data_IF_862569698462
#
_entry.id   IF_862569698462
#
_cell.length_a   1.000
_cell.length_b   1.000
_cell.length_c   1.000
_cell.angle_alpha   90.00
_cell.angle_beta   90.00
_cell.angle_gamma   90.00
#
_symmetry.space_group_name_H-M   'P 1'
#
loop_
_entity.id
_entity.type
_entity.pdbx_description
1 polymer ?
#
# COMPACT_ATOMS: atom_id res chain seq x y z
N UNK A 1 3.35 37.71 14.26
CA UNK A 1 4.44 36.47 14.47
C UNK A 1 4.24 35.62 13.48
N UNK A 2 5.15 35.68 13.08
CA UNK A 2 5.33 34.75 11.50
C UNK A 2 5.80 33.04 12.10
N UNK A 3 4.60 32.24 12.49
CA UNK A 3 5.01 31.04 13.42
C UNK A 3 5.57 30.35 11.74
N UNK A 4 6.47 29.95 11.60
CA UNK A 4 7.39 28.85 10.68
C UNK A 4 6.42 27.70 10.66
N UNK A 5 5.71 27.06 10.34
CA UNK A 5 5.40 25.81 10.00
C UNK A 5 5.20 24.39 11.18
N UNK A 6 4.34 24.06 11.37
CA UNK A 6 4.36 23.09 11.95
C UNK A 6 5.28 21.82 11.78
N UNK A 7 6.24 21.58 12.89
CA UNK A 7 7.17 20.28 13.21
C UNK A 7 5.89 19.04 12.88
N UNK A 8 6.43 18.14 11.58
CA UNK A 8 5.27 17.45 11.09
C UNK A 8 5.73 16.02 12.01
N UNK A 9 4.21 15.50 12.85
CA UNK A 9 4.89 14.77 14.03
C UNK A 9 5.37 13.40 12.87
N UNK A 10 5.81 12.19 13.41
CA UNK A 10 6.22 11.05 12.85
C UNK A 10 4.96 10.37 12.32
N UNK A 11 3.34 10.26 12.93
CA UNK A 11 2.28 9.96 12.08
C UNK A 11 2.14 10.57 11.10
N UNK A 12 1.92 11.73 11.08
CA UNK A 12 1.60 12.53 10.12
C UNK A 12 2.50 12.44 8.68
N UNK A 13 3.72 11.94 8.71
CA UNK A 13 4.92 11.55 7.90
C UNK A 13 4.41 10.89 7.21
N UNK A 14 4.10 9.74 8.04
CA UNK A 14 3.66 8.39 7.98
C UNK A 14 2.56 8.10 6.85
N UNK A 15 1.02 8.86 7.76
CA UNK A 15 -0.04 9.21 6.61
C UNK A 15 0.60 9.64 5.54
N UNK A 16 1.28 10.73 5.35
CA UNK A 16 1.07 11.46 4.05
C UNK A 16 2.23 10.51 2.61
N UNK A 17 3.22 9.90 3.44
CA UNK A 17 4.06 8.99 2.51
C UNK A 17 3.32 7.48 2.25
N UNK A 18 2.78 7.12 2.99
CA UNK A 18 1.25 6.24 2.64
C UNK A 18 0.65 7.08 1.60
N UNK A 19 0.04 7.90 1.83
CA UNK A 19 -0.89 8.97 0.60
C UNK A 19 0.04 8.84 -0.45
N UNK A 20 1.03 9.44 -0.53
CA UNK A 20 1.99 9.56 -1.39
C UNK A 20 2.43 8.07 -2.21
N UNK A 21 1.96 6.85 -2.07
CA UNK A 21 1.89 5.67 -2.37
C UNK A 21 0.61 5.18 -2.99
N UNK A 22 -0.41 5.23 -2.20
CA UNK A 22 -1.63 5.48 -2.41
C UNK A 22 -1.90 6.44 -3.98
N UNK A 23 -1.39 7.49 -4.26
CA UNK A 23 -1.75 8.68 -5.12
C UNK A 23 -1.03 8.54 -6.53
N UNK A 24 0.27 8.23 -6.18
CA UNK A 24 0.90 8.14 -7.50
C UNK A 24 2.32 6.86 -7.85
N UNK A 25 2.07 6.15 -6.37
CA UNK A 25 3.32 4.90 -6.13
C UNK A 25 4.36 4.92 -7.42
N UNK A 26 5.29 5.81 -6.57
CA UNK A 26 6.37 6.35 -7.38
C UNK A 26 7.60 5.05 -6.65
N UNK A 27 8.59 4.44 -7.29
CA UNK A 27 9.65 3.88 -6.22
C UNK A 27 10.24 4.59 -5.25
N UNK A 28 10.53 5.44 -4.85
CA UNK A 28 10.73 6.08 -3.63
C UNK A 28 9.61 6.10 -2.41
N UNK A 29 8.17 6.09 -2.87
CA UNK A 29 7.69 5.63 -1.91
C UNK A 29 7.52 4.61 -1.76
N UNK A 30 7.42 3.44 -2.36
CA UNK A 30 7.69 1.76 -1.65
C UNK A 30 8.46 1.79 -0.70
N UNK A 31 9.85 2.41 -0.94
CA UNK A 31 11.03 2.14 -0.21
C UNK A 31 10.63 2.78 1.27
N UNK A 32 10.35 3.78 0.77
CA UNK A 32 9.70 5.02 2.11
C UNK A 32 8.66 4.22 3.08
N UNK A 33 7.26 3.81 2.33
CA UNK A 33 6.43 3.32 3.22
C UNK A 33 7.06 1.41 3.77
N UNK A 34 7.98 0.92 2.77
CA UNK A 34 7.93 -0.47 3.63
C UNK A 34 9.14 -0.14 4.91
N UNK A 35 10.00 1.08 5.09
CA UNK A 35 10.82 1.29 6.07
C UNK A 35 9.50 1.94 7.82
N UNK A 36 8.62 2.42 7.11
CA UNK A 36 7.14 3.04 7.62
C UNK A 36 6.47 1.68 8.39
N UNK A 37 6.26 1.05 7.31
CA UNK A 37 5.59 0.02 7.78
C UNK A 37 6.62 -1.10 9.40
N UNK A 38 7.69 -1.50 8.80
CA UNK A 38 8.45 -1.81 9.69
C UNK A 38 8.52 -1.43 11.35
N UNK A 39 8.49 0.50 11.12
CA UNK A 39 8.54 1.07 12.41
C UNK A 39 6.87 1.39 12.95
N UNK A 40 5.83 1.41 12.44
CA UNK A 40 4.43 1.46 12.66
C UNK A 40 3.80 0.58 12.75
N UNK A 41 3.56 -0.57 11.72
CA UNK A 41 3.12 -1.48 11.42
C UNK A 41 1.93 -1.55 10.07
N UNK A 42 1.77 -2.45 9.56
CA UNK A 42 1.02 -2.14 8.30
C UNK A 42 -0.35 -1.31 8.86
N UNK A 43 -1.24 -1.92 10.04
CA UNK A 43 -2.70 -1.58 9.89
C UNK A 43 -2.72 0.08 10.44
N UNK A 44 -1.42 0.38 11.10
CA UNK A 44 -1.14 1.90 11.96
C UNK A 44 -0.81 2.91 10.69
N UNK A 45 -0.45 2.36 9.39
CA UNK A 45 -0.26 2.99 7.95
C UNK A 45 -1.68 3.23 7.65
N UNK A 46 -2.61 2.25 7.47
CA UNK A 46 -3.63 2.25 6.73
C UNK A 46 -4.49 3.55 7.79
N UNK A 47 -4.80 2.75 8.93
CA UNK A 47 -5.69 4.33 9.83
C UNK A 47 -5.27 5.63 9.97
N UNK A 48 -3.64 5.51 9.84
CA UNK A 48 -3.54 7.23 9.45
C UNK A 48 -3.51 7.53 8.51
N UNK A 49 -3.45 7.32 6.70
CA UNK A 49 -4.12 7.36 5.86
C UNK A 49 -5.32 7.74 5.73
N UNK A 50 -6.19 7.12 6.22
CA UNK A 50 -7.78 6.80 5.75
C UNK A 50 -7.73 8.54 7.04
N UNK A 51 -7.43 8.47 7.92
CA UNK A 51 -7.49 9.22 8.79
C UNK A 51 -7.69 11.02 8.56
N UNK A 52 -6.58 10.93 7.47
CA UNK A 52 -5.60 12.12 6.53
C UNK A 52 -6.84 12.27 5.39
N UNK A 53 -7.42 11.55 5.10
CA UNK A 53 -7.96 11.36 3.42
C UNK A 53 -8.95 10.26 3.71
N UNK A 54 -10.25 11.00 3.38
CA UNK A 54 -11.31 10.38 3.08
C UNK A 54 -11.52 9.52 2.10
N UNK A 55 -10.86 10.18 1.38
CA UNK A 55 -10.62 9.33 -0.49
C UNK A 55 -10.05 7.99 -0.57
N UNK A 56 -9.15 7.67 0.68
CA UNK A 56 -8.32 6.43 0.94
C UNK A 56 -9.28 5.01 0.65
N UNK A 57 -8.64 4.77 -0.56
CA UNK A 57 -9.42 3.29 -0.67
C UNK A 57 -8.84 1.62 -0.52
N UNK A 58 -9.00 1.04 0.14
CA UNK A 58 -8.06 -0.32 0.41
C UNK A 58 -7.79 -0.84 -0.61
N UNK A 59 -9.03 -1.71 -1.18
CA UNK A 59 -9.22 -2.07 -2.56
C UNK A 59 -8.15 -1.30 -3.59
N UNK A 60 -8.06 -0.51 -3.82
CA UNK A 60 -7.51 0.83 -4.86
C UNK A 60 -5.69 0.70 -4.46
N UNK A 61 -5.48 1.16 -2.98
CA UNK A 61 -4.25 0.74 -2.42
C UNK A 61 -3.07 -0.55 -2.57
N UNK A 62 -4.43 -1.31 -2.61
CA UNK A 62 -3.83 -3.12 -3.21
C UNK A 62 -3.08 -2.50 -4.33
N UNK A 63 -4.63 -2.30 -5.62
CA UNK A 63 -3.60 -2.46 -6.77
C UNK A 63 -2.25 -1.60 -6.79
N UNK A 64 -2.51 -0.09 -6.27
CA UNK A 64 -1.10 0.52 -6.14
C UNK A 64 0.13 0.31 -5.59
N UNK A 65 0.09 -1.02 -4.35
CA UNK A 65 1.14 -1.15 -3.95
C UNK A 65 1.71 -2.45 -4.98
N UNK A 66 0.76 -3.06 -5.64
CA UNK A 66 0.87 -4.31 -6.73
C UNK A 66 1.90 -3.84 -7.93
N UNK A 67 1.84 -2.31 -8.50
CA UNK A 67 2.65 -1.66 -9.67
C UNK A 67 3.84 -1.53 -9.42
N UNK A 68 4.55 -2.13 -7.72
CA UNK A 68 5.47 -2.10 -7.28
C UNK A 68 6.66 -3.25 -8.69
N UNK A 69 6.11 -3.94 -9.00
CA UNK A 69 6.43 -4.80 -9.84
C UNK A 69 7.16 -4.25 -11.38
N UNK A 70 6.86 -3.16 -11.51
CA UNK A 70 6.81 -2.21 -12.79
C UNK A 70 8.39 -1.62 -12.81
N UNK A 71 9.02 -1.58 -11.37
CA UNK A 71 10.30 -0.79 -11.00
C UNK A 71 11.34 -2.06 -10.62
N UNK A 72 12.83 -1.44 -11.52
CA UNK A 72 13.99 -2.07 -11.21
C UNK A 72 14.52 -2.07 -10.32
N UNK A 73 15.42 -2.75 -9.50
CA UNK A 73 16.49 -2.70 -8.82
C UNK A 73 17.01 -1.28 -8.56
N UNK A 74 17.68 -0.41 -10.00
CA UNK A 74 17.94 0.88 -9.51
C UNK A 74 16.70 1.64 -9.47
N UNK A 75 15.86 1.61 -10.39
CA UNK A 75 14.26 2.85 -10.05
C UNK A 75 14.57 2.43 -8.63
N UNK A 76 14.67 1.44 -7.60
CA UNK A 76 14.23 1.28 -6.05
C UNK A 76 15.81 1.86 -5.17
N UNK A 77 16.82 2.33 -6.00
CA UNK A 77 17.66 2.47 -5.63
C UNK A 77 18.44 1.49 -4.43
N UNK A 78 18.25 0.63 -4.52
CA UNK A 78 18.21 -0.73 -3.88
C UNK A 78 19.06 -1.87 -4.10
N UNK A 79 20.29 -2.47 -3.76
CA UNK A 79 20.46 -3.50 -3.72
C UNK A 79 19.44 -4.90 -4.46
N UNK A 80 20.01 -5.62 -5.07
CA UNK A 80 18.85 -6.60 -5.44
C UNK A 80 18.61 -7.63 -4.49
N UNK A 81 18.78 -7.98 -3.66
CA UNK A 81 18.49 -8.99 -2.00
C UNK A 81 17.56 -7.84 -1.42
N UNK A 82 17.67 -6.29 -1.17
CA UNK A 82 16.89 -5.89 -0.49
C UNK A 82 15.50 -5.61 -1.33
N UNK A 83 15.75 -5.17 -2.96
CA UNK A 83 14.72 -5.15 -3.69
C UNK A 83 13.71 -6.04 -3.61
N UNK A 84 14.44 -7.29 -3.95
CA UNK A 84 13.60 -8.50 -3.88
C UNK A 84 12.64 -8.55 -2.01
N UNK A 85 13.12 -8.36 -1.28
CA UNK A 85 12.29 -8.36 0.13
C UNK A 85 11.65 -7.09 0.02
N UNK A 86 11.46 -6.32 -0.41
CA UNK A 86 10.65 -5.14 -0.60
C UNK A 86 9.47 -5.11 -1.74
N UNK A 87 9.89 -6.25 -2.76
CA UNK A 87 8.97 -6.56 -3.76
C UNK A 87 8.21 -7.66 -2.96
N UNK A 88 8.69 -8.79 -2.55
CA UNK A 88 7.79 -9.64 -1.62
C UNK A 88 7.16 -9.32 -0.45
N UNK A 89 7.47 -8.51 0.66
CA UNK A 89 6.38 -7.24 0.95
C UNK A 89 5.67 -6.50 0.53
N UNK A 90 5.61 -6.55 -0.61
CA UNK A 90 4.44 -5.53 -1.26
C UNK A 90 3.23 -6.40 -1.37
N UNK A 91 3.99 -7.17 -2.45
CA UNK A 91 2.92 -8.85 -3.29
C UNK A 91 2.06 -9.61 -2.13
N UNK A 92 2.82 -10.07 -0.88
CA UNK A 92 2.64 -10.32 0.25
C UNK A 92 1.11 -9.50 0.80
N UNK A 93 1.50 -8.11 0.92
CA UNK A 93 0.61 -7.20 1.73
C UNK A 93 -0.88 -6.64 0.54
N UNK A 94 -0.51 -6.96 -0.66
CA UNK A 94 -1.21 -6.58 -1.76
C UNK A 94 -2.08 -7.80 -1.65
N UNK A 95 -2.16 -9.31 -1.76
CA UNK A 95 -2.65 -10.37 -1.37
C UNK A 95 -3.24 -10.43 0.06
N UNK A 96 -3.00 -10.13 1.35
CA UNK A 96 -3.32 -9.90 2.56
C UNK A 96 -4.50 -8.70 2.47
N UNK A 97 -4.35 -7.80 1.35
CA UNK A 97 -5.56 -7.10 1.59
C UNK A 97 -6.64 -7.77 0.80
N UNK A 98 -6.43 -8.06 -0.57
CA UNK A 98 -7.04 -8.52 -1.51
C UNK A 98 -8.28 -9.72 -0.65
N UNK A 99 -7.47 -10.55 0.18
CA UNK A 99 -8.46 -11.53 1.12
C UNK A 99 -9.08 -10.58 1.95
N UNK A 100 -9.47 -9.93 1.82
CA UNK A 100 -10.09 -8.76 3.06
C UNK A 100 -11.36 -8.55 2.59
N UNK A 101 -11.49 -8.68 0.92
CA UNK A 101 -12.45 -8.12 -0.25
C UNK A 101 -13.55 -9.17 -0.13
N UNK A 102 -14.61 -8.94 -0.67
CA UNK A 102 -15.67 -9.58 -0.89
C UNK A 102 -14.99 -11.08 -1.32
N UNK A 103 -15.95 -12.51 -0.42
CA UNK A 103 -15.18 -13.64 -0.32
C UNK A 103 -15.98 -14.03 -1.84
N UNK A 104 -14.99 -14.31 -3.11
CA UNK A 104 -15.92 -14.53 -4.81
C UNK A 104 -17.00 -15.59 -4.14
N UNK A 105 -18.10 -15.18 -4.68
CA UNK A 105 -19.39 -15.56 -4.61
C UNK A 105 -19.00 -16.86 -5.13
N UNK A 106 -20.05 -18.03 -4.25
CA UNK A 106 -19.89 -19.40 -4.34
C UNK A 106 -20.13 -19.51 -6.27
N UNK A 107 -18.98 -20.14 -6.90
CA UNK A 107 -19.63 -20.72 -7.91
C UNK A 107 -20.90 -20.93 -8.16
N UNK A 108 -22.00 -20.78 -7.90
CA UNK A 108 -23.62 -21.23 -8.15
C UNK A 108 -23.22 -22.48 -9.25
N UNK A 109 -23.51 -23.86 -8.56
CA UNK A 109 -23.07 -24.86 -10.29
C UNK A 109 -24.36 -24.51 -11.02
N UNK A 110 -24.15 -24.14 -12.60
CA UNK A 110 -24.52 -23.77 -13.30
C UNK A 110 -25.74 -24.94 -13.89
N UNK A 111 -26.96 -25.32 -13.02
CA UNK A 111 -28.07 -25.97 -13.29
C UNK A 111 -28.26 -25.56 -14.44
N UNK A 112 -27.81 -26.69 -15.32
CA UNK A 112 -28.41 -26.92 -17.05
C UNK A 112 -29.79 -27.54 -16.39
N UNK A 113 -30.38 -26.91 -16.28
CA UNK A 113 -32.04 -27.13 -16.80
C UNK A 113 -32.95 -26.89 -18.35
N UNK A 114 -32.41 -27.90 -19.20
CA UNK A 114 -33.01 -28.52 -20.29
C UNK A 114 -33.99 -29.70 -20.08
N UNK A 115 -35.22 -29.45 -20.28
CA UNK A 115 -35.64 -29.64 -21.14
C UNK A 115 -36.35 -28.78 -22.26
#
# INVERSE_FOLDING_TARGET
MTELGPTLTARDLAARKTLALFGRAEARDFTDVYWLSRRFGKDQLLRLAGAQDSGFDLQVFADMVGTIRRFTDEDLLLERQEAEKVRAFFAAWQDEIRSIGPASPPTEPRVHNEP
#
